data_IF_736643706754
#
_entry.id   IF_736643706754
#
_cell.length_a   1.000
_cell.length_b   1.000
_cell.length_c   1.000
_cell.angle_alpha   90.00
_cell.angle_beta   90.00
_cell.angle_gamma   90.00
#
_symmetry.space_group_name_H-M   'P 1'
#
loop_
_entity.id
_entity.type
_entity.pdbx_description
1 polymer ?
#
# COMPACT_ATOMS: atom_id res chain seq x y z
N UNK A 1 -12.97 -45.19 -6.01
CA UNK A 1 -11.92 -45.12 -7.57
C UNK A 1 -11.49 -43.91 -7.88
N UNK A 2 -11.04 -43.19 -6.68
CA UNK A 2 -10.37 -41.95 -7.15
C UNK A 2 -9.24 -41.33 -8.22
N UNK A 3 -9.65 -40.87 -9.11
CA UNK A 3 -8.58 -40.54 -9.77
C UNK A 3 -8.47 -39.53 -9.60
N UNK A 4 -6.69 -39.60 -9.31
CA UNK A 4 -5.55 -38.46 -9.48
C UNK A 4 -4.91 -37.83 -9.88
N UNK A 5 -5.46 -36.59 -10.27
CA UNK A 5 -5.38 -35.69 -11.67
C UNK A 5 -3.45 -35.80 -11.87
N UNK A 6 -2.92 -36.41 -12.66
CA UNK A 6 -1.61 -36.28 -13.21
C UNK A 6 -0.91 -34.85 -12.79
N UNK A 7 -0.01 -35.32 -12.19
CA UNK A 7 1.04 -33.91 -11.48
C UNK A 7 1.75 -33.30 -13.28
N UNK A 8 1.00 -32.33 -13.55
CA UNK A 8 1.71 -31.90 -14.70
C UNK A 8 3.27 -31.85 -14.15
N UNK A 9 4.01 -32.31 -14.76
CA UNK A 9 5.75 -32.59 -15.31
C UNK A 9 6.04 -30.96 -15.43
N UNK A 10 6.87 -30.38 -14.95
CA UNK A 10 7.33 -28.98 -15.07
C UNK A 10 7.71 -29.06 -16.63
N UNK A 11 7.17 -27.63 -17.41
CA UNK A 11 8.17 -27.87 -18.86
C UNK A 11 9.06 -26.90 -19.09
N UNK A 12 10.35 -27.64 -19.17
CA UNK A 12 11.41 -27.07 -19.20
C UNK A 12 11.65 -26.20 -20.80
N UNK A 13 11.95 -25.18 -21.02
CA UNK A 13 12.93 -24.73 -22.18
C UNK A 13 13.80 -24.73 -21.92
N UNK A 14 14.93 -25.30 -22.08
CA UNK A 14 16.37 -25.97 -21.82
C UNK A 14 16.83 -25.59 -22.93
N UNK A 15 17.64 -24.79 -23.40
CA UNK A 15 18.60 -24.64 -24.03
C UNK A 15 20.10 -24.42 -23.11
N UNK A 16 20.95 -25.46 -22.87
CA UNK A 16 22.56 -26.23 -22.15
C UNK A 16 21.94 -25.61 -20.50
N UNK A 17 21.48 -24.73 -20.70
CA UNK A 17 21.65 -24.49 -18.55
C UNK A 17 20.77 -24.77 -17.75
N UNK A 18 19.79 -26.11 -18.26
CA UNK A 18 18.62 -26.51 -17.92
C UNK A 18 18.98 -27.59 -16.33
N UNK A 19 20.13 -28.01 -16.50
CA UNK A 19 21.28 -28.57 -15.30
C UNK A 19 21.51 -27.32 -14.20
N UNK A 20 22.11 -26.32 -14.46
CA UNK A 20 22.68 -24.90 -13.50
C UNK A 20 21.18 -24.24 -12.93
N UNK A 21 19.94 -24.20 -13.79
CA UNK A 21 19.06 -23.58 -13.02
C UNK A 21 18.31 -24.87 -11.77
N UNK A 22 18.47 -25.83 -12.02
CA UNK A 22 18.04 -26.82 -11.07
C UNK A 22 19.08 -26.97 -9.84
N UNK A 23 19.87 -26.69 -9.75
CA UNK A 23 21.08 -26.50 -8.98
C UNK A 23 20.69 -25.20 -8.22
N UNK A 24 20.61 -24.31 -8.88
CA UNK A 24 19.88 -23.31 -7.86
C UNK A 24 18.66 -22.92 -7.57
N UNK A 25 17.99 -23.85 -7.92
CA UNK A 25 16.40 -24.10 -7.30
C UNK A 25 16.34 -25.06 -5.92
N UNK A 26 17.82 -25.83 -5.42
CA UNK A 26 17.60 -26.53 -4.53
C UNK A 26 17.92 -25.33 -3.08
N UNK A 27 18.06 -23.76 -3.37
CA UNK A 27 18.25 -23.02 -2.41
C UNK A 27 17.29 -22.71 -2.04
N UNK A 28 15.87 -22.71 -2.68
CA UNK A 28 14.31 -22.58 -2.62
C UNK A 28 14.33 -23.12 -1.04
N UNK A 29 12.72 -22.22 -0.70
CA UNK A 29 12.75 -23.36 0.18
C UNK A 29 12.19 -24.33 0.14
N UNK A 30 12.09 -25.36 0.71
CA UNK A 30 11.56 -26.69 0.47
C UNK A 30 10.02 -26.57 0.88
N UNK A 31 9.40 -27.04 -0.34
CA UNK A 31 8.09 -27.33 -0.14
C UNK A 31 7.08 -25.98 -1.37
N UNK A 32 7.95 -25.43 -1.18
CA UNK A 32 7.60 -23.78 -2.27
C UNK A 32 7.59 -23.86 -3.28
N UNK A 33 6.28 -23.28 -4.19
CA UNK A 33 5.99 -23.26 -5.49
C UNK A 33 6.80 -21.88 -6.18
N UNK A 34 7.84 -22.55 -7.38
CA UNK A 34 8.75 -21.00 -7.68
C UNK A 34 7.68 -21.16 -9.01
N UNK A 35 7.79 -19.89 -9.42
CA UNK A 35 7.81 -19.41 -11.17
C UNK A 35 8.84 -18.20 -11.52
N UNK A 36 9.33 -18.32 -12.51
CA UNK A 36 9.94 -17.40 -13.18
C UNK A 36 10.03 -17.14 -14.80
N UNK A 37 10.39 -16.09 -15.34
CA UNK A 37 10.67 -15.30 -16.13
C UNK A 37 11.60 -14.25 -16.68
N UNK A 38 12.60 -14.76 -17.54
CA UNK A 38 13.20 -13.85 -17.61
C UNK A 38 13.51 -13.30 -19.50
N UNK A 39 13.53 -12.25 -20.50
CA UNK A 39 12.78 -11.92 -21.38
C UNK A 39 14.40 -10.90 -21.86
N UNK A 40 14.73 -10.89 -23.39
CA UNK A 40 15.64 -10.03 -23.82
C UNK A 40 14.18 -8.48 -23.52
N UNK A 41 14.63 -7.97 -23.48
CA UNK A 41 13.91 -6.76 -23.23
C UNK A 41 13.07 -5.92 -25.01
N UNK A 42 13.89 -5.93 -25.46
CA UNK A 42 13.71 -5.22 -27.04
C UNK A 42 13.13 -6.58 -27.79
N UNK A 43 13.90 -7.77 -27.90
CA UNK A 43 13.58 -8.71 -28.53
C UNK A 43 11.87 -9.33 -28.00
N UNK A 44 11.83 -9.58 -26.68
CA UNK A 44 11.08 -10.58 -26.35
C UNK A 44 11.81 -12.07 -26.02
N UNK A 45 12.31 -12.07 -26.76
CA UNK A 45 13.28 -13.76 -26.47
C UNK A 45 13.31 -13.86 -25.41
N UNK A 46 12.77 -15.10 -24.51
CA UNK A 46 12.67 -16.23 -23.56
C UNK A 46 13.94 -16.76 -23.06
N UNK A 47 14.81 -16.21 -22.64
CA UNK A 47 15.73 -16.38 -21.98
C UNK A 47 15.83 -17.57 -21.29
N UNK A 48 15.12 -17.24 -20.12
CA UNK A 48 15.47 -18.66 -19.05
C UNK A 48 13.91 -18.71 -18.54
N UNK A 49 13.19 -19.91 -18.05
CA UNK A 49 11.77 -19.66 -17.22
C UNK A 49 11.85 -20.94 -16.57
N UNK A 50 11.36 -21.16 -15.28
CA UNK A 50 10.34 -22.24 -14.99
C UNK A 50 9.20 -21.67 -14.08
N UNK A 51 8.20 -22.64 -14.71
CA UNK A 51 6.72 -22.80 -14.86
C UNK A 51 6.06 -21.47 -15.17
N UNK A 52 6.39 -20.79 -16.18
CA UNK A 52 6.13 -19.51 -16.55
C UNK A 52 4.19 -19.13 -16.02
N UNK A 53 3.96 -20.39 -16.87
CA UNK A 53 2.40 -19.90 -16.43
C UNK A 53 1.45 -19.81 -15.15
N UNK A 54 2.08 -20.35 -14.38
CA UNK A 54 1.85 -20.58 -12.90
C UNK A 54 2.00 -19.41 -12.09
N UNK A 55 0.18 -19.43 -12.03
CA UNK A 55 0.26 -18.04 -11.22
C UNK A 55 0.28 -18.33 -9.65
N UNK A 56 1.16 -17.30 -9.36
CA UNK A 56 1.18 -17.04 -7.82
C UNK A 56 1.34 -15.71 -7.37
N UNK A 57 0.88 -15.50 -5.85
CA UNK A 57 0.66 -14.23 -5.28
C UNK A 57 1.79 -13.45 -5.40
N UNK A 58 1.47 -12.01 -6.21
CA UNK A 58 2.58 -10.67 -6.89
C UNK A 58 2.84 -10.09 -5.33
N UNK A 59 2.45 -10.09 -4.30
CA UNK A 59 2.76 -9.31 -3.55
C UNK A 59 2.77 -7.78 -3.69
N UNK A 60 3.42 -6.97 -3.53
CA UNK A 60 3.51 -5.74 -3.47
C UNK A 60 4.22 -5.33 -4.89
N UNK A 61 4.68 -6.62 -5.50
CA UNK A 61 5.51 -6.59 -6.68
C UNK A 61 4.04 -6.11 -7.97
N UNK A 62 2.58 -6.05 -7.40
CA UNK A 62 1.27 -5.49 -8.39
C UNK A 62 1.53 -4.15 -8.37
N UNK A 63 1.96 -3.48 -7.02
CA UNK A 63 2.12 -1.49 -7.10
C UNK A 63 2.46 -1.16 -8.41
N UNK A 64 3.44 -1.88 -9.28
CA UNK A 64 4.35 -1.41 -10.44
C UNK A 64 2.94 -1.39 -11.53
N UNK A 65 1.89 -2.24 -11.60
CA UNK A 65 0.77 -2.51 -12.49
C UNK A 65 0.01 -1.19 -11.94
N UNK A 66 -0.65 -1.08 -10.64
CA UNK A 66 -1.38 -0.20 -10.03
C UNK A 66 -0.75 1.01 -10.82
N UNK A 67 0.50 1.25 -9.98
CA UNK A 67 0.61 2.92 -10.59
C UNK A 67 0.66 3.23 -12.42
N UNK A 68 1.60 1.87 -13.23
CA UNK A 68 0.94 1.70 -14.54
C UNK A 68 -0.04 2.55 -14.89
N UNK A 69 -1.44 1.59 -14.78
CA UNK A 69 -3.06 2.23 -14.84
C UNK A 69 -3.41 3.43 -14.51
N UNK A 70 -2.61 3.76 -13.09
CA UNK A 70 -3.00 5.01 -12.82
C UNK A 70 -2.31 6.20 -13.36
N UNK A 71 -1.16 6.12 -13.65
CA UNK A 71 -0.21 7.50 -14.76
C UNK A 71 -1.43 7.06 -16.00
N UNK A 72 -1.77 5.83 -16.68
CA UNK A 72 -1.99 5.75 -18.28
C UNK A 72 -3.81 6.49 -18.22
N UNK A 73 -4.04 6.40 -16.99
CA UNK A 73 -6.23 6.64 -16.79
C UNK A 73 -6.07 7.70 -16.65
N UNK A 74 -5.80 8.46 -15.61
CA UNK A 74 -5.62 9.41 -14.88
C UNK A 74 -4.76 10.98 -15.54
N UNK A 75 -3.40 10.32 -16.03
CA UNK A 75 -2.21 10.80 -16.20
C UNK A 75 -0.83 11.52 -15.29
N UNK A 76 0.22 11.71 -15.20
CA UNK A 76 1.13 11.98 -14.53
C UNK A 76 1.27 13.45 -13.85
N UNK A 77 0.39 14.11 -14.09
CA UNK A 77 0.52 15.64 -13.74
C UNK A 77 -1.38 15.91 -12.55
N UNK A 78 -1.74 14.80 -12.63
CA UNK A 78 -3.06 14.53 -11.94
C UNK A 78 -2.42 15.15 -10.55
N UNK A 79 -3.29 15.57 -9.76
CA UNK A 79 -3.26 15.55 -8.32
C UNK A 79 -4.69 15.92 -7.54
N UNK A 80 -4.85 15.06 -6.05
CA UNK A 80 -5.68 15.05 -5.63
C UNK A 80 -6.28 16.65 -4.71
N UNK A 81 -7.62 16.62 -4.94
CA UNK A 81 -7.74 18.09 -3.68
C UNK A 81 -9.18 17.96 -2.62
N UNK A 82 -8.20 18.71 -1.45
CA UNK A 82 -9.12 18.79 -0.08
C UNK A 82 -9.30 19.82 0.22
N UNK A 83 -10.74 19.68 0.19
CA UNK A 83 -11.31 21.34 0.36
C UNK A 83 -11.97 21.71 1.53
N UNK A 84 -11.68 23.12 1.98
CA UNK A 84 -12.75 23.56 2.91
C UNK A 84 -13.72 24.43 2.57
N UNK A 85 -15.15 24.12 2.27
CA UNK A 85 -16.31 24.39 1.72
C UNK A 85 -17.60 25.33 2.88
N UNK A 86 -18.06 26.05 1.89
CA UNK A 86 -19.01 26.39 3.33
C UNK A 86 -20.61 27.19 2.55
N UNK A 87 -21.94 26.72 3.06
CA UNK A 87 -22.83 27.30 2.92
C UNK A 87 -23.60 28.65 3.35
N UNK A 88 -21.81 29.52 3.73
CA UNK A 88 -22.96 30.76 4.19
C UNK A 88 -21.43 31.71 3.91
N UNK A 89 -22.07 33.01 4.51
CA UNK A 89 -20.52 34.09 4.57
C UNK A 89 -19.95 34.66 5.93
N UNK A 90 -18.92 35.06 5.95
CA UNK A 90 -18.26 35.17 7.52
C UNK A 90 -18.33 36.83 7.57
N UNK A 91 -18.84 37.49 8.94
CA UNK A 91 -19.15 38.58 8.97
C UNK A 91 -18.68 38.68 10.17
N UNK A 92 -17.62 39.83 10.73
CA UNK A 92 -17.39 40.31 12.05
C UNK A 92 -16.39 38.60 12.72
N UNK A 93 -16.10 37.93 11.89
CA UNK A 93 -15.24 36.53 12.62
C UNK A 93 -16.30 35.32 12.82
N UNK A 94 -17.95 35.66 12.64
CA UNK A 94 -18.23 34.62 12.78
C UNK A 94 -19.02 33.94 11.14
N UNK A 95 -18.70 32.84 10.81
CA UNK A 95 -19.40 32.27 9.80
C UNK A 95 -21.35 32.01 9.89
N UNK A 96 -21.23 32.50 9.45
CA UNK A 96 -22.92 31.97 9.41
C UNK A 96 -23.47 30.92 8.55
N UNK A 97 -23.38 30.10 8.60
CA UNK A 97 -23.78 28.83 8.43
C UNK A 97 -22.82 27.26 8.54
N UNK A 98 -22.35 26.35 7.73
CA UNK A 98 -21.47 25.37 8.03
C UNK A 98 -20.20 25.49 7.29
N UNK A 99 -19.34 24.58 8.60
CA UNK A 99 -17.99 24.52 7.35
C UNK A 99 -17.77 22.84 7.26
N UNK A 100 -17.04 23.01 6.12
CA UNK A 100 -17.61 21.29 5.89
C UNK A 100 -16.13 21.28 4.95
N UNK A 101 -15.79 20.06 5.52
CA UNK A 101 -14.05 19.66 5.03
C UNK A 101 -14.35 18.45 3.91
N UNK A 102 -14.07 18.68 2.52
CA UNK A 102 -14.06 17.88 1.60
C UNK A 102 -13.16 17.19 1.31
N UNK A 103 -13.61 15.18 1.32
CA UNK A 103 -11.97 14.87 0.49
C UNK A 103 -12.24 14.58 -0.48
N UNK A 104 -10.91 14.37 -1.37
CA UNK A 104 -10.78 14.11 -2.53
C UNK A 104 -9.88 12.86 -2.66
N UNK A 105 -9.78 12.37 -2.01
CA UNK A 105 -9.18 10.45 -2.34
C UNK A 105 -7.75 11.03 -1.95
N UNK A 106 -7.16 11.65 -1.60
CA UNK A 106 -5.82 11.91 -1.31
C UNK A 106 -4.92 10.96 -0.37
N UNK A 107 -4.49 9.93 -0.75
CA UNK A 107 -3.80 8.58 -0.14
C UNK A 107 -2.57 9.49 0.86
N UNK A 108 -2.30 10.60 0.49
CA UNK A 108 -0.95 11.40 0.95
C UNK A 108 -0.67 12.26 2.47
N UNK A 109 -2.60 12.81 2.01
CA UNK A 109 -2.84 14.08 3.03
C UNK A 109 -2.55 13.46 4.32
N UNK A 110 -1.62 14.74 5.07
CA UNK A 110 -1.25 14.52 6.35
C UNK A 110 -1.26 15.45 7.41
N UNK A 111 -1.39 15.37 8.53
CA UNK A 111 -1.27 16.41 9.91
C UNK A 111 -1.01 17.83 9.62
N UNK A 112 0.52 17.84 8.95
CA UNK A 112 1.01 19.12 8.66
C UNK A 112 0.20 19.91 7.41
N UNK A 113 -0.33 19.05 6.46
CA UNK A 113 -1.04 19.71 5.46
C UNK A 113 -2.14 20.56 6.40
N UNK A 114 -2.90 19.25 7.22
CA UNK A 114 -4.25 19.82 7.48
C UNK A 114 -3.81 21.04 8.52
N UNK A 115 -2.76 21.36 9.17
CA UNK A 115 -2.58 22.12 9.82
C UNK A 115 -1.86 23.76 8.84
N UNK A 116 -1.70 23.54 8.01
CA UNK A 116 -1.50 24.65 6.94
C UNK A 116 -2.82 25.21 6.43
N UNK A 117 -4.06 24.13 6.42
CA UNK A 117 -5.53 24.34 5.53
C UNK A 117 -5.95 25.34 6.89
N UNK A 118 -5.10 25.14 8.45
CA UNK A 118 -6.46 25.73 9.58
C UNK A 118 -5.36 27.65 9.84
N UNK A 119 -4.30 27.26 9.03
CA UNK A 119 -3.66 28.39 9.18
C UNK A 119 -4.38 29.21 8.04
N UNK A 120 -4.30 28.85 6.67
CA UNK A 120 -5.20 29.39 5.83
C UNK A 120 -6.53 29.87 5.86
N UNK A 121 -7.35 29.27 6.93
CA UNK A 121 -8.81 29.67 7.32
C UNK A 121 -8.20 30.45 8.14
N UNK A 122 -7.50 30.70 9.02
CA UNK A 122 -7.26 32.01 10.03
C UNK A 122 -7.39 33.31 9.20
N UNK A 123 -6.52 33.28 8.05
CA UNK A 123 -6.27 34.96 7.42
C UNK A 123 -8.01 35.19 6.87
N UNK A 124 -9.14 34.35 6.86
CA UNK A 124 -10.37 34.90 6.86
C UNK A 124 -10.94 35.85 7.99
N UNK A 125 -10.08 35.64 9.22
CA UNK A 125 -10.22 35.95 10.74
C UNK A 125 -11.23 35.55 11.10
N UNK A 126 -12.01 34.27 10.50
CA UNK A 126 -12.63 33.38 11.42
C UNK A 126 -12.03 32.90 12.90
N UNK A 127 -13.69 33.18 13.97
CA UNK A 127 -13.48 32.64 15.09
C UNK A 127 -14.35 31.02 15.52
N UNK A 128 -15.52 31.77 15.23
CA UNK A 128 -16.31 30.99 15.01
C UNK A 128 -17.74 30.41 14.20
N UNK A 129 -18.12 29.68 13.68
CA UNK A 129 -19.61 29.23 13.27
C UNK A 129 -20.61 29.43 13.92
N UNK A 130 -21.60 29.63 13.54
CA UNK A 130 -23.41 29.37 13.82
C UNK A 130 -23.75 28.08 13.67
N UNK A 131 -23.63 27.66 12.56
CA UNK A 131 -23.68 26.08 12.06
C UNK A 131 -23.10 25.18 12.47
N UNK A 132 -22.79 23.89 11.66
CA UNK A 132 -21.85 22.71 12.01
C UNK A 132 -20.70 22.91 11.12
N UNK A 133 -19.75 21.65 11.82
CA UNK A 133 -18.69 21.57 11.46
C UNK A 133 -19.08 20.42 10.98
N UNK A 134 -18.81 19.71 9.07
CA UNK A 134 -18.90 18.80 8.10
C UNK A 134 -17.79 17.99 8.04
N UNK A 135 -17.98 16.61 7.60
CA UNK A 135 -17.12 15.79 6.81
C UNK A 135 -17.71 15.47 5.97
N UNK A 136 -17.24 15.36 4.36
CA UNK A 136 -17.84 14.56 3.33
C UNK A 136 -16.54 13.65 2.57
N UNK A 137 -16.61 12.27 2.62
CA UNK A 137 -16.34 11.76 2.09
C UNK A 137 -16.44 10.54 0.82
N UNK A 138 -17.80 10.77 0.25
CA UNK A 138 -18.95 9.75 0.09
C UNK A 138 -18.48 9.46 -1.46
N UNK A 139 -17.41 9.88 -2.10
CA UNK A 139 -17.21 10.07 -3.64
C UNK A 139 -16.68 8.49 -3.69
N UNK A 140 -16.07 8.00 -2.72
CA UNK A 140 -14.66 6.97 -3.08
C UNK A 140 -15.36 5.89 -1.96
N UNK A 141 -15.29 4.73 -2.15
CA UNK A 141 -15.66 3.23 -1.17
C UNK A 141 -15.34 3.54 0.09
N UNK A 142 -16.05 3.36 1.24
CA UNK A 142 -15.55 3.30 2.63
C UNK A 142 -15.31 1.93 2.59
N UNK A 143 -14.28 1.36 3.27
CA UNK A 143 -13.34 0.14 3.57
C UNK A 143 -13.41 -0.35 4.48
N UNK A 144 -13.44 -0.91 5.37
CA UNK A 144 -12.61 -0.95 7.23
C UNK A 144 -11.24 -1.84 7.00
N UNK A 145 -10.71 -2.36 5.44
CA UNK A 145 -9.54 -2.62 5.37
C UNK A 145 -9.45 -3.31 4.25
N UNK A 146 -8.22 -3.35 3.75
CA UNK A 146 -7.83 -4.00 2.43
C UNK A 146 -8.09 -5.68 2.32
N UNK A 147 -7.86 -6.04 3.45
CA UNK A 147 -7.72 -7.89 3.92
C UNK A 147 -8.14 -7.93 5.13
N UNK A 148 -9.76 -8.09 5.14
CA UNK A 148 -9.92 -8.67 6.16
C UNK A 148 -9.60 -9.86 6.94
N UNK A 149 -8.66 -11.11 6.82
CA UNK A 149 -8.07 -12.02 7.24
C UNK A 149 -7.01 -11.36 8.19
N UNK A 150 -6.38 -10.28 7.94
CA UNK A 150 -5.43 -9.75 8.22
C UNK A 150 -5.36 -9.31 9.59
N UNK A 151 -4.60 -9.39 10.70
CA UNK A 151 -4.81 -9.20 12.00
C UNK A 151 -5.15 -7.64 12.03
N UNK A 152 -6.64 -7.08 13.03
CA UNK A 152 -7.21 -5.35 12.72
C UNK A 152 -6.37 -4.45 13.18
N UNK A 153 -4.71 -4.71 13.82
CA UNK A 153 -3.56 -3.50 14.13
C UNK A 153 -2.66 -3.62 13.55
N UNK A 154 -2.82 -4.37 11.81
CA UNK A 154 -1.76 -4.06 11.44
C UNK A 154 -1.66 -2.78 10.25
N UNK A 155 -1.06 -1.55 10.76
CA UNK A 155 -0.92 -0.50 10.52
C UNK A 155 -0.66 -0.45 8.68
N UNK A 156 -0.04 -1.93 7.85
CA UNK A 156 -0.44 -1.14 6.28
C UNK A 156 -1.20 -1.99 5.64
N UNK A 157 -2.52 -2.69 6.84
CA UNK A 157 -4.06 -2.92 6.24
C UNK A 157 -5.02 -1.65 7.15
N UNK A 158 -4.88 -0.63 6.47
CA UNK A 158 -5.83 0.24 6.49
C UNK A 158 -6.94 0.31 6.21
N UNK A 159 -7.55 1.12 6.87
CA UNK A 159 -9.25 1.21 6.17
C UNK A 159 -9.23 2.17 4.58
N UNK A 160 -9.81 2.08 4.02
CA UNK A 160 -9.49 3.24 2.62
C UNK A 160 -11.01 3.43 2.75
N UNK A 161 -11.30 5.73 2.43
CA UNK A 161 -11.99 6.62 2.42
C UNK A 161 -11.64 7.64 1.79
N UNK A 162 -12.22 8.24 0.86
CA UNK A 162 -11.88 9.63 0.43
C UNK A 162 -11.80 10.78 1.33
N UNK A 163 -11.50 10.60 2.82
CA UNK A 163 -10.65 11.09 3.25
C UNK A 163 -9.73 10.81 4.04
N UNK A 164 -8.67 10.02 3.55
CA UNK A 164 -7.55 9.47 4.37
C UNK A 164 -6.47 10.63 5.24
N UNK A 165 -6.04 10.27 6.23
CA UNK A 165 -4.87 11.16 6.77
C UNK A 165 -3.93 10.19 7.75
N UNK A 166 -2.56 10.67 7.61
CA UNK A 166 -1.59 9.77 7.69
C UNK A 166 -1.63 8.62 7.30
N UNK A 167 -1.62 8.06 6.01
CA UNK A 167 -2.43 6.68 5.65
C UNK A 167 -3.38 6.38 6.87
N UNK A 168 -4.59 7.00 7.16
CA UNK A 168 -5.61 6.37 8.11
C UNK A 168 -4.75 5.51 9.29
N UNK A 169 -3.74 6.23 9.82
CA UNK A 169 -3.01 5.95 10.74
C UNK A 169 -3.09 6.48 12.30
N UNK A 170 -2.70 6.01 13.63
CA UNK A 170 -2.80 6.99 14.67
C UNK A 170 -1.38 6.29 15.30
N UNK A 171 -0.90 7.19 16.17
CA UNK A 171 0.67 6.51 16.75
C UNK A 171 0.30 6.72 18.26
N UNK A 172 0.63 5.04 18.64
CA UNK A 172 0.52 5.07 20.14
C UNK A 172 1.66 4.74 20.65
N UNK A 173 2.09 5.63 21.53
CA UNK A 173 3.10 5.86 22.63
C UNK A 173 2.96 5.40 23.69
N UNK A 174 4.10 4.65 24.15
CA UNK A 174 4.17 4.20 25.54
C UNK A 174 5.63 4.26 26.63
N UNK A 175 5.10 4.78 28.12
CA UNK A 175 6.59 4.94 28.46
C UNK A 175 6.54 4.36 30.10
N UNK A 176 6.80 3.11 30.95
CA UNK A 176 6.70 2.55 31.89
C UNK A 176 6.86 4.25 32.46
N UNK A 177 6.21 4.17 33.77
CA UNK A 177 6.22 4.50 35.08
C UNK A 177 6.74 3.67 36.26
N UNK A 178 6.72 4.40 37.28
CA UNK A 178 6.52 3.99 38.49
C UNK A 178 5.62 3.12 38.71
N UNK A 179 4.28 3.78 38.67
CA UNK A 179 2.60 2.88 38.66
C UNK A 179 2.32 3.01 37.80
N UNK A 180 2.74 2.15 36.78
CA UNK A 180 2.04 1.32 35.50
C UNK A 180 2.56 1.64 34.19
N UNK A 181 1.97 2.70 33.12
CA UNK A 181 2.11 2.71 31.85
C UNK A 181 1.39 4.48 31.78
N UNK A 182 2.26 5.09 30.99
CA UNK A 182 1.84 6.50 30.77
C UNK A 182 1.25 5.70 28.69
N UNK A 183 0.28 6.38 28.18
CA UNK A 183 0.00 5.87 26.97
C UNK A 183 -0.75 7.47 26.70
N UNK A 184 -0.01 7.25 25.26
CA UNK A 184 -0.22 8.52 24.15
C UNK A 184 -1.22 8.20 22.84
N UNK A 185 -1.70 8.67 22.26
CA UNK A 185 -2.57 8.26 20.93
C UNK A 185 -2.25 10.36 20.20
N UNK A 186 -1.54 9.74 19.18
CA UNK A 186 -1.26 11.31 18.40
C UNK A 186 -1.30 11.43 17.11
N UNK A 187 -1.84 12.32 16.03
CA UNK A 187 -2.13 12.42 14.62
C UNK A 187 -0.70 13.22 14.07
N UNK A 188 0.10 12.17 14.41
CA UNK A 188 1.81 12.90 14.06
C UNK A 188 2.11 13.28 12.80
N UNK A 189 2.64 14.53 12.81
CA UNK A 189 2.89 15.32 11.69
C UNK A 189 4.50 15.66 12.24
N UNK A 190 5.29 16.90 11.37
CA UNK A 190 6.78 17.03 11.25
C UNK A 190 6.19 18.65 12.41
N UNK A 191 5.22 19.18 11.42
CA UNK A 191 4.57 20.73 12.05
C UNK A 191 3.72 20.26 13.74
N UNK A 192 3.11 19.78 13.50
CA UNK A 192 2.23 19.37 14.55
C UNK A 192 1.96 18.30 15.33
N UNK A 193 1.48 18.01 16.19
CA UNK A 193 1.13 16.27 17.16
C UNK A 193 -0.15 16.31 17.63
N UNK A 194 -1.55 16.65 17.29
CA UNK A 194 -2.87 17.03 18.16
C UNK A 194 -3.08 15.77 18.65
N UNK A 195 -3.35 15.71 19.82
CA UNK A 195 -4.29 14.01 20.68
C UNK A 195 -5.61 14.79 20.23
N UNK A 196 -6.02 13.53 20.30
CA UNK A 196 -7.75 13.50 19.83
C UNK A 196 -8.33 12.48 20.62
N UNK A 197 -9.57 13.16 21.00
CA UNK A 197 -10.41 12.38 22.10
C UNK A 197 -11.33 11.05 21.43
N UNK A 198 -11.73 10.92 20.18
CA UNK A 198 -11.93 10.12 19.25
C UNK A 198 -11.90 8.80 19.27
N UNK A 199 -10.14 8.77 19.33
CA UNK A 199 -9.52 6.95 19.86
C UNK A 199 -8.93 7.17 21.18
N UNK A 200 -9.58 6.14 21.67
CA UNK A 200 -8.82 5.88 23.43
C UNK A 200 -8.26 4.70 22.91
N UNK A 201 -6.91 4.64 24.05
CA UNK A 201 -6.57 3.38 24.60
C UNK A 201 -6.02 2.82 25.81
N UNK A 202 -6.62 1.67 26.08
CA UNK A 202 -6.78 0.95 27.54
C UNK A 202 -5.42 0.15 28.02
N UNK A 203 -5.16 -0.38 28.61
CA UNK A 203 -4.21 -1.76 29.10
C UNK A 203 -5.06 -2.47 29.32
N UNK A 204 -4.94 -3.95 29.08
CA UNK A 204 -5.57 -5.01 29.27
C UNK A 204 -4.34 -6.28 30.26
N UNK A 205 -4.62 -7.00 31.23
CA UNK A 205 -4.05 -7.94 31.93
C UNK A 205 -4.13 -9.18 31.08
N UNK A 206 -4.30 -9.49 29.58
CA UNK A 206 -4.39 -10.67 28.90
C UNK A 206 -2.95 -10.69 28.64
N UNK A 207 -2.87 -11.89 27.89
CA UNK A 207 -1.59 -11.77 27.03
C UNK A 207 -1.64 -11.80 25.72
N UNK A 208 -2.41 -12.07 24.96
CA UNK A 208 -3.30 -12.57 23.84
C UNK A 208 -4.57 -12.09 23.75
N UNK A 209 -5.19 -11.35 22.21
CA UNK A 209 -4.49 -10.88 21.36
C UNK A 209 -3.23 -9.86 22.39
N UNK A 210 -1.91 -9.38 21.30
CA UNK A 210 -1.82 -7.96 21.77
C UNK A 210 -2.81 -6.75 21.96
N UNK A 211 -3.50 -6.68 20.55
CA UNK A 211 -4.20 -5.95 19.99
C UNK A 211 -5.32 -5.98 19.85
N UNK A 212 -6.21 -5.31 20.29
CA UNK A 212 -7.99 -5.33 20.18
C UNK A 212 -8.50 -4.43 20.02
N UNK A 213 -9.30 -4.47 19.15
CA UNK A 213 -9.79 -3.44 18.36
C UNK A 213 -11.44 -3.47 18.89
N UNK A 214 -12.21 -1.93 19.27
CA UNK A 214 -13.67 -2.46 19.65
C UNK A 214 -13.90 -0.86 18.86
N UNK A 215 -15.38 -0.67 18.03
CA UNK A 215 -15.66 0.22 17.95
C UNK A 215 -17.53 0.62 18.48
N UNK A 216 -17.45 1.86 19.33
CA UNK A 216 -18.48 2.03 20.13
C UNK A 216 -18.88 3.46 19.74
N UNK A 217 -20.07 2.96 18.57
CA UNK A 217 -20.94 4.36 17.78
C UNK A 217 -19.79 4.94 17.22
N UNK A 218 -19.55 6.41 17.35
CA UNK A 218 -18.50 6.97 17.31
C UNK A 218 -17.03 7.45 17.98
N UNK A 219 -16.86 5.96 18.75
CA UNK A 219 -15.23 6.65 19.63
C UNK A 219 -14.97 5.18 19.13
N UNK A 220 -13.47 4.99 19.06
CA UNK A 220 -12.57 3.78 19.05
C UNK A 220 -11.78 3.37 19.75
N UNK A 221 -11.91 2.30 20.08
CA UNK A 221 -11.03 1.96 21.24
C UNK A 221 -10.06 0.73 20.93
N UNK A 222 -8.62 1.54 21.40
CA UNK A 222 -8.03 -0.36 21.30
C UNK A 222 -7.28 -0.59 22.52
N UNK A 223 -7.31 -1.80 22.96
CA UNK A 223 -6.58 -2.56 24.30
C UNK A 223 -5.74 -3.06 23.50
N UNK A 224 -4.64 -3.09 24.91
CA UNK A 224 -2.80 -3.29 24.38
C UNK A 224 -3.06 -3.89 25.98
N UNK A 225 -2.27 -4.96 25.03
CA UNK A 225 -1.94 -6.50 26.30
C UNK A 225 -0.84 -5.72 27.29
N UNK A 226 -0.75 -5.58 28.70
CA UNK A 226 0.24 -4.65 29.15
C UNK A 226 1.76 -6.00 29.26
N UNK A 227 1.39 -7.17 29.16
CA UNK A 227 2.80 -8.42 29.41
C UNK A 227 3.45 -7.79 28.30
N UNK A 228 3.06 -7.55 26.95
CA UNK A 228 3.86 -6.86 25.91
C UNK A 228 4.51 -5.93 25.35
N UNK A 229 4.31 -4.73 26.75
CA UNK A 229 5.19 -3.65 26.19
C UNK A 229 6.21 -3.44 27.25
N UNK A 230 7.09 -2.91 26.11
CA UNK A 230 8.50 -2.95 27.00
C UNK A 230 8.53 -1.41 27.80
N UNK A 231 9.69 -1.03 28.54
CA UNK A 231 9.93 0.05 29.02
C UNK A 231 9.73 1.39 28.20
N UNK A 232 9.73 1.49 26.82
CA UNK A 232 8.98 2.28 26.19
C UNK A 232 9.23 2.00 24.80
N UNK A 233 8.02 2.07 24.04
CA UNK A 233 8.05 2.17 22.71
C UNK A 233 6.94 2.71 22.04
N UNK A 234 6.95 2.69 20.55
CA UNK A 234 5.49 3.24 19.76
C UNK A 234 5.17 2.08 18.94
N UNK A 235 4.15 2.33 18.29
CA UNK A 235 3.20 1.68 17.01
C UNK A 235 2.39 2.68 16.42
N UNK A 236 2.68 2.62 15.27
CA UNK A 236 1.20 3.09 14.58
C UNK A 236 0.17 2.18 14.33
N UNK A 237 -1.15 2.59 14.81
CA UNK A 237 -2.63 2.10 14.81
C UNK A 237 -3.10 2.32 14.09
N UNK A 238 -3.99 1.26 13.03
CA UNK A 238 -5.14 1.92 11.94
C UNK A 238 -6.36 2.85 12.82
N UNK A 239 -6.66 3.49 11.88
CA UNK A 239 -8.07 4.03 12.14
C UNK A 239 -8.53 3.63 11.04
N UNK A 240 -10.16 3.45 12.12
CA UNK A 240 -11.47 2.60 11.38
C UNK A 240 -12.39 3.51 10.48
N UNK A 241 -12.61 4.63 11.17
CA UNK A 241 -13.34 5.83 10.59
C UNK A 241 -12.56 7.07 10.23
N UNK A 242 -11.88 6.67 8.97
CA UNK A 242 -10.76 7.64 8.69
C UNK A 242 -11.38 9.30 8.49
N UNK A 243 -12.73 9.20 8.00
CA UNK A 243 -13.23 11.17 8.15
C UNK A 243 -13.57 11.47 9.21
N UNK A 244 -13.96 10.94 10.22
CA UNK A 244 -14.33 11.34 11.61
C UNK A 244 -12.80 11.93 12.09
N UNK A 245 -11.94 11.32 12.50
CA UNK A 245 -10.37 11.30 12.39
C UNK A 245 -9.90 12.27 11.76
N UNK A 246 -9.79 12.38 10.93
CA UNK A 246 -9.51 13.73 9.80
C UNK A 246 -9.81 15.15 10.16
N UNK A 247 -11.47 15.26 10.33
CA UNK A 247 -12.16 16.11 11.45
C UNK A 247 -12.19 16.31 12.78
N UNK A 248 -11.72 15.37 13.37
CA UNK A 248 -10.72 15.85 14.69
C UNK A 248 -9.84 16.70 14.68
N UNK A 249 -8.90 16.32 14.13
CA UNK A 249 -7.18 16.07 14.02
C UNK A 249 -7.76 17.91 13.44
N UNK A 250 -8.61 17.96 12.19
CA UNK A 250 -8.80 19.36 11.50
C UNK A 250 -9.04 20.32 12.48
N UNK A 251 -10.74 20.25 13.32
CA UNK A 251 -11.03 20.96 14.49
C UNK A 251 -9.81 21.16 15.48
N UNK A 252 -9.27 20.13 16.07
CA UNK A 252 -8.09 20.53 16.86
C UNK A 252 -6.82 21.57 16.50
N UNK A 253 -6.68 21.78 15.18
CA UNK A 253 -5.43 22.36 14.46
C UNK A 253 -6.03 23.58 14.41
N UNK A 254 -7.17 24.07 13.99
CA UNK A 254 -8.45 25.14 14.09
C UNK A 254 -8.20 25.66 15.20
N UNK A 255 -8.71 25.15 16.09
CA UNK A 255 -8.34 25.91 17.98
C UNK A 255 -6.98 25.88 18.08
N UNK A 256 -5.79 25.61 18.01
CA UNK A 256 -4.44 25.98 18.12
C UNK A 256 -4.36 27.33 17.00
N UNK A 257 -4.74 27.63 15.98
CA UNK A 257 -4.76 29.03 15.57
C UNK A 257 -6.23 30.06 15.91
N UNK A 258 -7.11 29.50 16.89
CA UNK A 258 -8.11 30.25 17.43
C UNK A 258 -9.27 30.46 16.70
N UNK A 259 -9.46 29.50 15.96
CA UNK A 259 -10.23 29.07 15.83
C UNK A 259 -11.87 28.39 16.03
N UNK A 260 -12.33 27.78 17.11
CA UNK A 260 -13.60 27.45 17.46
C UNK A 260 -14.49 26.55 16.26
N UNK A 261 -14.09 25.27 16.50
CA UNK A 261 -15.14 24.26 15.42
C UNK A 261 -15.74 23.46 16.70
N UNK A 262 -17.47 22.89 16.52
CA UNK A 262 -18.51 22.22 16.55
C UNK A 262 -17.55 21.00 16.27
N UNK A 263 -18.01 19.62 17.16
CA UNK A 263 -17.73 18.35 17.15
C UNK A 263 -17.83 18.10 15.91
N UNK A 264 -17.22 17.46 14.97
CA UNK A 264 -17.12 17.04 12.92
C UNK A 264 -18.49 15.95 13.41
N UNK A 265 -19.23 16.42 12.06
CA UNK A 265 -20.50 15.22 11.97
C UNK A 265 -19.74 14.80 10.47
N UNK A 266 -20.08 13.42 9.92
CA UNK A 266 -20.06 12.75 8.91
C UNK A 266 -21.15 12.55 8.18
N UNK A 267 -20.86 13.56 7.16
CA UNK A 267 -22.07 13.16 5.82
C UNK A 267 -22.32 12.53 4.76
N UNK A 268 -22.67 12.07 4.17
CA UNK A 268 -23.23 11.12 3.06
C UNK A 268 -23.30 11.71 1.94
N UNK A 269 -24.34 13.09 2.08
CA UNK A 269 -24.91 13.73 0.57
C UNK A 269 -23.96 15.03 0.49
N UNK A 270 -23.78 15.13 -1.50
CA UNK A 270 -22.44 15.62 -1.88
C UNK A 270 -23.04 17.57 -1.10
N UNK A 271 -21.73 18.30 -0.52
CA UNK A 271 -22.37 19.87 0.16
C UNK A 271 -22.34 20.78 -0.98
N UNK A 272 -23.20 21.00 -0.70
CA UNK A 272 -23.89 22.26 -1.27
C UNK A 272 -22.97 23.72 -0.44
N UNK A 273 -22.65 24.24 -1.82
CA UNK A 273 -21.81 25.78 -1.25
C UNK A 273 -20.43 26.02 -2.23
N UNK A 274 -19.73 26.98 -1.79
CA UNK A 274 -18.48 27.76 -2.28
C UNK A 274 -17.45 27.18 -1.66
N UNK A 275 -16.28 26.94 -2.64
CA UNK A 275 -14.80 26.59 -1.79
C UNK A 275 -14.49 27.91 -1.42
N UNK A 276 -14.05 27.91 0.00
CA UNK A 276 -13.11 28.72 0.39
C UNK A 276 -11.83 28.69 0.43
N UNK A 277 -11.42 27.30 0.42
CA UNK A 277 -9.97 26.87 0.37
C UNK A 277 -9.53 25.29 -0.58
N UNK A 278 -9.06 25.45 -1.59
CA UNK A 278 -8.32 23.92 -2.24
C UNK A 278 -7.20 23.81 -1.64
N UNK A 279 -6.39 22.52 -0.99
CA UNK A 279 -5.22 22.18 -1.23
C UNK A 279 -4.95 20.97 -1.80
N UNK A 280 -3.95 20.70 -2.69
CA UNK A 280 -3.71 20.19 -3.53
C UNK A 280 -2.47 19.69 -3.55
N UNK A 281 -2.43 18.03 -3.77
CA UNK A 281 -1.34 17.14 -3.11
C UNK A 281 -0.46 16.75 -4.52
N UNK A 282 0.47 16.27 -3.98
CA UNK A 282 2.02 16.09 -5.38
C UNK A 282 1.25 15.45 -6.39
N UNK A 283 1.87 15.60 -7.45
CA UNK A 283 1.70 15.00 -8.73
C UNK A 283 1.30 13.56 -8.85
N UNK A 284 0.64 12.61 -9.26
CA UNK A 284 0.50 11.15 -9.27
C UNK A 284 1.68 10.31 -9.37
N UNK A 285 3.14 11.60 -10.17
CA UNK A 285 3.72 10.48 -10.81
C UNK A 285 4.62 10.85 -9.40
N UNK A 286 4.76 11.82 -8.79
CA UNK A 286 5.23 11.89 -7.33
C UNK A 286 4.87 10.96 -6.12
N UNK A 287 3.39 10.58 -6.52
CA UNK A 287 2.95 9.71 -5.83
C UNK A 287 3.26 8.52 -5.94
N UNK A 288 3.33 8.50 -7.14
CA UNK A 288 3.87 6.42 -7.56
C UNK A 288 5.12 6.54 -7.33
N UNK A 289 5.95 7.16 -7.63
CA UNK A 289 7.28 7.29 -7.16
C UNK A 289 7.51 6.25 -5.56
N UNK A 290 7.23 7.47 -4.96
CA UNK A 290 6.56 7.28 -2.98
C UNK A 290 5.87 5.37 -2.97
N UNK A 291 4.80 5.48 -3.40
CA UNK A 291 4.54 4.06 -3.41
C UNK A 291 5.24 3.03 -4.23
N UNK A 292 6.28 3.18 -4.80
CA UNK A 292 6.96 2.06 -4.98
C UNK A 292 8.12 1.69 -4.49
N UNK A 293 8.84 3.53 -3.89
CA UNK A 293 9.64 3.02 -3.48
C UNK A 293 9.68 2.50 -1.63
N UNK A 294 8.24 2.91 -1.24
CA UNK A 294 7.95 2.86 0.18
C UNK A 294 6.87 1.58 0.48
N UNK A 295 6.77 1.49 -0.56
CA UNK A 295 5.26 0.31 -0.76
C UNK A 295 4.18 0.42 0.30
N UNK A 296 3.45 1.62 0.15
CA UNK A 296 2.44 2.09 1.10
C UNK A 296 0.99 1.38 -0.24
N UNK A 297 0.26 0.79 0.85
CA UNK A 297 -1.12 0.04 0.48
C UNK A 297 -2.13 1.01 -0.05
N UNK A 298 -2.53 1.98 1.23
CA UNK A 298 -3.12 2.74 1.11
C UNK A 298 -3.21 3.11 -0.41
N UNK A 299 -1.78 4.26 -0.44
CA UNK A 299 -1.80 5.17 -2.02
C UNK A 299 -1.94 3.66 -2.79
N UNK A 300 -1.71 2.70 -3.15
CA UNK A 300 -1.79 1.73 -4.15
C UNK A 300 -3.46 1.75 -4.78
N UNK A 301 -4.52 1.50 -3.01
CA UNK A 301 -5.99 1.31 -3.54
C UNK A 301 -6.65 2.13 -3.72
N UNK A 302 -6.09 3.70 -3.57
CA UNK A 302 -6.35 4.64 -3.68
C UNK A 302 -6.37 5.40 -5.01
N UNK A 303 -4.74 4.87 -5.41
CA UNK A 303 -4.49 5.30 -7.56
C UNK A 303 -5.22 4.60 -8.02
N UNK A 304 -5.88 3.34 -7.65
CA UNK A 304 -5.91 2.05 -7.75
C UNK A 304 -7.53 2.49 -8.57
N UNK A 305 -8.42 2.94 -7.23
CA UNK A 305 -9.88 2.87 -7.12
C UNK A 305 -10.39 4.65 -8.21
N UNK A 306 -9.47 5.43 -7.28
CA UNK A 306 -9.54 6.55 -8.52
C UNK A 306 -9.57 6.09 -9.98
N UNK A 307 -8.34 5.89 -10.41
CA UNK A 307 -7.97 5.72 -12.01
C UNK A 307 -9.64 4.99 -12.53
N UNK A 308 -9.92 3.66 -11.52
CA UNK A 308 -11.24 2.82 -12.14
C UNK A 308 -12.29 3.70 -11.62
N UNK A 309 -12.44 4.67 -11.06
CA UNK A 309 -13.54 5.43 -11.05
C UNK A 309 -13.68 6.74 -11.98
N UNK A 310 -12.78 6.79 -12.78
CA UNK A 310 -12.56 7.74 -14.09
C UNK A 310 -13.60 7.62 -15.36
N UNK A 311 -13.56 5.75 -15.16
CA UNK A 311 -14.77 5.10 -15.95
C UNK A 311 -16.11 5.19 -15.76
N UNK A 312 -16.33 4.58 -14.60
CA UNK A 312 -17.36 4.79 -13.68
C UNK A 312 -17.41 4.40 -12.42
N UNK A 313 -18.25 4.55 -11.30
CA UNK A 313 -18.43 4.55 -10.27
C UNK A 313 -17.72 3.16 -9.73
N UNK A 314 -17.08 2.73 -8.38
CA UNK A 314 -16.80 1.66 -8.02
C UNK A 314 -16.99 1.53 -6.39
N UNK A 315 -17.91 -0.10 -6.27
CA UNK A 315 -18.41 0.16 -4.65
C UNK A 315 -17.49 -0.92 -3.80
N UNK A 316 -16.13 -1.18 -4.68
CA UNK A 316 -15.46 -2.35 -4.18
C UNK A 316 -13.84 -2.30 -4.39
N UNK A 317 -13.01 -2.67 -3.77
CA UNK A 317 -11.46 -3.29 -4.23
C UNK A 317 -11.47 -3.99 -5.62
N UNK A 318 -12.28 -5.04 -5.14
CA UNK A 318 -12.50 -6.38 -6.48
C UNK A 318 -12.75 -5.48 -7.56
N UNK A 319 -14.15 -4.98 -7.78
CA UNK A 319 -15.06 -4.43 -8.74
C UNK A 319 -13.61 -3.49 -9.80
N UNK A 320 -13.16 -2.54 -9.00
CA UNK A 320 -12.35 -1.75 -8.93
C UNK A 320 -10.86 -2.36 -9.86
N UNK A 321 -10.17 -3.59 -9.16
CA UNK A 321 -9.19 -4.43 -9.98
C UNK A 321 -9.73 -4.93 -10.87
N UNK A 322 -10.73 -5.37 -11.12
CA UNK A 322 -11.25 -6.17 -12.44
C UNK A 322 -11.54 -5.28 -13.71
N UNK A 323 -11.85 -3.69 -13.38
CA UNK A 323 -11.38 -2.82 -14.41
C UNK A 323 -10.02 -3.04 -14.83
N UNK A 324 -8.92 -2.80 -14.15
CA UNK A 324 -7.68 -2.68 -14.03
C UNK A 324 -7.30 -3.80 -15.39
N UNK A 325 -7.33 -5.07 -14.40
CA UNK A 325 -7.16 -6.38 -15.17
C UNK A 325 -7.65 -6.05 -16.62
N UNK A 326 -8.95 -5.86 -17.14
CA UNK A 326 -9.54 -5.67 -18.07
C UNK A 326 -8.89 -4.98 -19.06
N UNK A 327 -8.75 -3.41 -18.42
CA UNK A 327 -7.62 -2.75 -18.99
C UNK A 327 -6.47 -3.26 -19.61
N UNK A 328 -5.92 -4.07 -18.57
CA UNK A 328 -4.68 -4.83 -18.71
C UNK A 328 -4.64 -5.72 -19.99
N UNK A 329 -5.79 -6.72 -19.89
CA UNK A 329 -6.08 -7.79 -21.17
C UNK A 329 -6.14 -7.09 -22.81
N UNK A 330 -7.07 -5.75 -22.80
CA UNK A 330 -6.59 -5.33 -23.95
C UNK A 330 -5.26 -4.93 -24.48
N UNK A 331 -3.73 -4.59 -23.76
CA UNK A 331 -2.94 -4.14 -23.64
C UNK A 331 -1.45 -5.09 -24.14
N UNK A 332 -2.20 -6.18 -23.35
CA UNK A 332 -1.13 -7.19 -23.04
C UNK A 332 -1.62 -8.61 -23.33
N UNK A 333 -0.61 -9.64 -23.88
CA UNK A 333 -1.03 -11.28 -23.85
C UNK A 333 -1.18 -11.26 -21.82
N UNK A 334 -2.28 -11.79 -21.57
CA UNK A 334 -1.93 -12.16 -20.08
C UNK A 334 -2.34 -13.61 -19.94
N UNK A 335 -2.11 -14.43 -19.55
CA UNK A 335 -2.51 -15.38 -19.08
C UNK A 335 -2.26 -16.10 -17.43
N UNK A 336 -3.42 -16.54 -17.08
CA UNK A 336 -3.17 -16.79 -15.35
C UNK A 336 -3.43 -15.37 -14.07
N UNK A 337 -3.96 -14.39 -14.68
CA UNK A 337 -4.23 -13.17 -13.79
C UNK A 337 -5.43 -12.74 -13.24
N UNK A 338 -5.43 -12.83 -11.87
CA UNK A 338 -6.83 -12.50 -10.82
C UNK A 338 -6.27 -11.57 -9.88
N UNK A 339 -6.69 -10.21 -9.67
CA UNK A 339 -6.69 -9.19 -9.18
C UNK A 339 -7.86 -8.95 -8.13
N UNK A 340 -7.74 -8.87 -6.80
CA UNK A 340 -8.47 -8.44 -5.88
C UNK A 340 -8.55 -7.16 -5.21
N UNK A 341 -7.33 -6.73 -5.42
CA UNK A 341 -6.98 -5.09 -4.94
C UNK A 341 -6.05 -4.79 -5.58
N UNK A 342 -5.14 -3.43 -5.51
CA UNK A 342 -4.62 -2.71 -5.98
C UNK A 342 -3.29 -2.73 -5.32
N UNK A 343 -2.78 -3.39 -4.06
CA UNK A 343 -1.75 -3.36 -3.17
C UNK A 343 -0.90 -4.54 -3.32
N UNK A 344 -1.63 -5.53 -3.49
CA UNK A 344 -1.42 -7.09 -3.34
C UNK A 344 -1.08 -7.52 -1.70
N UNK A 345 -1.99 -7.03 -1.24
CA UNK A 345 -1.92 -7.11 -0.05
C UNK A 345 -2.86 -8.65 0.50
N UNK A 346 -4.09 -8.79 -0.59
CA UNK A 346 -4.55 -10.02 -0.54
C UNK A 346 -3.84 -11.19 -1.42
N UNK A 347 -3.80 -12.23 -0.54
CA UNK A 347 -3.24 -13.49 -1.17
C UNK A 347 -3.98 -14.00 -2.75
N UNK A 348 -5.32 -13.74 -2.37
CA UNK A 348 -6.12 -14.21 -3.97
C UNK A 348 -5.43 -13.54 -4.89
N UNK A 349 -5.13 -12.14 -4.79
CA UNK A 349 -4.37 -11.51 -6.15
C UNK A 349 -3.14 -12.71 -6.53
N UNK A 350 -3.59 -12.88 -7.84
CA UNK A 350 -2.65 -13.86 -8.31
C UNK A 350 -2.12 -14.18 -9.84
N UNK A 351 -0.85 -13.83 -10.27
CA UNK A 351 -0.69 -13.61 -11.69
C UNK A 351 0.97 -14.57 -12.24
N UNK A 352 0.80 -14.82 -12.86
CA UNK A 352 1.57 -15.55 -13.69
C UNK A 352 3.27 -14.70 -14.25
N UNK A 353 4.42 -15.34 -13.89
CA UNK A 353 5.39 -14.88 -14.14
C UNK A 353 5.52 -14.54 -15.97
N UNK A 354 4.96 -15.05 -16.72
CA UNK A 354 4.85 -14.60 -18.11
C UNK A 354 3.93 -13.42 -18.32
N UNK A 355 3.01 -13.47 -17.78
CA UNK A 355 2.12 -12.62 -17.49
C UNK A 355 2.87 -11.05 -17.36
N UNK A 356 3.42 -11.52 -16.09
CA UNK A 356 4.31 -9.99 -15.53
C UNK A 356 5.37 -9.43 -16.71
N UNK A 357 6.41 -10.67 -17.29
CA UNK A 357 7.26 -9.95 -17.53
C UNK A 357 6.28 -9.67 -19.49
N UNK A 358 5.37 -10.07 -19.78
CA UNK A 358 4.62 -9.11 -20.83
C UNK A 358 4.16 -7.67 -20.42
N UNK A 359 3.40 -7.33 -19.12
CA UNK A 359 3.32 -6.04 -18.88
C UNK A 359 4.75 -5.31 -18.83
N UNK A 360 5.65 -5.87 -17.78
CA UNK A 360 6.79 -4.87 -18.04
C UNK A 360 7.32 -4.57 -19.36
N UNK A 361 7.62 -5.11 -20.44
CA UNK A 361 7.69 -5.17 -21.72
C UNK A 361 6.53 -4.02 -22.22
N UNK A 362 5.74 -3.95 -22.06
CA UNK A 362 4.74 -2.64 -22.93
C UNK A 362 5.87 -1.42 -22.58
N UNK A 363 5.54 -0.82 -24.19
CA UNK A 363 6.86 0.09 -24.13
C UNK A 363 6.74 1.56 -22.96
N UNK A 364 5.23 1.70 -22.62
CA UNK A 364 4.87 3.08 -21.99
C UNK A 364 5.21 2.56 -20.92
N UNK A 365 4.65 1.06 -20.31
CA UNK A 365 5.13 0.71 -18.66
C UNK A 365 6.62 0.97 -18.43
N UNK A 366 7.23 0.98 -19.64
CA UNK A 366 9.23 1.17 -19.40
C UNK A 366 8.99 2.51 -19.67
N UNK A 367 8.25 3.19 -19.75
CA UNK A 367 8.86 4.58 -20.00
C UNK A 367 8.24 5.20 -18.73
N UNK A 368 7.45 4.86 -18.34
CA UNK A 368 6.32 5.62 -16.89
C UNK A 368 7.08 5.42 -15.70
N UNK A 369 7.19 3.77 -15.39
CA UNK A 369 7.36 3.06 -14.42
C UNK A 369 8.92 2.61 -13.98
N UNK A 370 9.63 2.22 -14.93
CA UNK A 370 10.79 1.81 -14.94
C UNK A 370 11.66 2.59 -14.44
N UNK A 371 11.73 4.16 -14.83
CA UNK A 371 12.57 5.24 -13.74
C UNK A 371 11.58 5.23 -12.24
N UNK A 372 10.56 4.98 -12.41
CA UNK A 372 10.30 5.17 -10.77
C UNK A 372 10.80 3.99 -9.55
N UNK A 373 11.13 2.82 -10.54
CA UNK A 373 11.53 1.74 -9.32
C UNK A 373 12.86 2.08 -8.76
N UNK A 374 12.85 1.32 -7.43
CA UNK A 374 13.96 1.32 -7.33
C UNK A 374 15.29 0.46 -7.64
N UNK A 375 16.01 0.84 -7.27
CA UNK A 375 17.27 0.20 -7.38
C UNK A 375 17.85 -1.27 -6.51
N UNK A 376 17.84 -2.53 -7.46
CA UNK A 376 18.19 -3.47 -6.32
C UNK A 376 19.47 -3.30 -6.29
N UNK A 377 19.92 -3.60 -4.39
CA UNK A 377 21.79 -4.22 -4.42
C UNK A 377 21.90 -5.23 -5.41
N UNK A 378 23.35 -5.60 -5.94
CA UNK A 378 23.49 -6.40 -6.54
C UNK A 378 24.59 -6.67 -5.63
N UNK A 379 25.02 -7.76 -5.14
CA UNK A 379 26.56 -8.11 -4.21
C UNK A 379 26.95 -9.57 -4.47
N UNK A 380 27.69 -9.90 -4.67
CA UNK A 380 28.31 -11.38 -4.78
C UNK A 380 28.37 -12.36 -3.69
N UNK A 381 29.14 -11.60 -3.00
CA UNK A 381 29.45 -11.83 -1.32
C UNK A 381 29.45 -10.81 -0.54
N UNK A 382 29.35 -11.34 0.81
CA UNK A 382 29.67 -10.20 1.79
C UNK A 382 30.88 -9.04 1.25
N UNK A 383 30.63 -7.87 1.13
CA UNK A 383 32.01 -7.03 0.82
C UNK A 383 32.45 -6.62 -0.65
N UNK A 384 32.03 -7.55 -1.56
CA UNK A 384 32.93 -7.32 -3.00
C UNK A 384 31.60 -6.61 -3.67
N UNK A 385 31.90 -5.79 -4.29
CA UNK A 385 31.01 -5.36 -5.59
C UNK A 385 31.24 -6.12 -6.44
N UNK A 386 30.82 -6.73 -7.72
CA UNK A 386 31.06 -7.56 -8.90
C UNK A 386 30.84 -6.93 -9.61
N UNK A 387 29.84 -5.90 -10.28
CA UNK A 387 29.85 -5.23 -11.84
C UNK A 387 30.28 -3.77 -11.13
N UNK A 388 30.88 -3.76 -11.83
CA UNK A 388 31.30 -2.19 -12.08
C UNK A 388 29.49 -1.07 -12.53
N UNK A 389 30.27 0.35 -12.99
CA UNK A 389 28.53 0.83 -12.97
C UNK A 389 28.18 0.45 -14.19
N UNK A 390 28.32 -0.81 -14.75
CA UNK A 390 28.00 -1.30 -15.95
C UNK A 390 26.67 -1.71 -15.96
N UNK A 391 26.31 -2.42 -14.68
CA UNK A 391 25.15 -3.25 -14.71
C UNK A 391 23.96 -2.47 -13.94
N UNK A 392 22.98 -1.93 -14.00
CA UNK A 392 21.75 -1.37 -13.00
C UNK A 392 20.68 -2.34 -13.37
N UNK A 393 19.96 -2.69 -12.13
CA UNK A 393 19.03 -3.48 -11.88
C UNK A 393 18.15 -2.53 -10.77
N UNK A 394 16.70 -2.13 -11.32
CA UNK A 394 16.00 -1.63 -10.89
C UNK A 394 14.45 -2.79 -10.88
N UNK A 395 14.03 -2.63 -9.75
CA UNK A 395 12.51 -3.50 -9.74
C UNK A 395 11.89 -2.81 -8.40
N UNK A 396 10.87 -3.90 -8.37
CA UNK A 396 9.79 -3.65 -7.47
C UNK A 396 9.62 -4.90 -6.73
N UNK A 397 9.84 -5.15 -5.14
CA UNK A 397 10.04 -5.99 -4.37
C UNK A 397 9.00 -6.12 -3.74
N UNK A 398 8.09 -7.46 -3.43
CA UNK A 398 6.74 -8.30 -2.77
C UNK A 398 6.78 -8.94 -1.81
N UNK A 399 6.36 -8.73 -0.58
CA UNK A 399 6.70 -9.43 0.39
C UNK A 399 5.26 -9.42 1.51
N UNK A 400 5.00 -11.14 1.60
CA UNK A 400 3.89 -11.41 2.62
C UNK A 400 4.72 -12.75 3.66
N UNK A 401 4.10 -12.87 4.50
CA UNK A 401 4.00 -14.46 5.16
C UNK A 401 4.19 -15.42 4.32
N UNK A 402 5.44 -16.44 4.13
CA UNK A 402 5.58 -17.68 2.73
C UNK A 402 5.35 -17.08 1.37
N UNK A 403 5.65 -15.68 1.06
CA UNK A 403 5.24 -15.18 -0.56
C UNK A 403 6.68 -14.12 -0.26
N UNK A 404 7.76 -14.81 -1.60
CA UNK A 404 8.77 -13.40 -2.01
C UNK A 404 8.74 -13.05 -3.50
N UNK A 405 8.74 -11.78 -3.63
CA UNK A 405 8.00 -11.83 -5.53
C UNK A 405 9.37 -10.96 -5.50
N UNK A 406 9.75 -10.47 -6.56
CA UNK A 406 10.41 -9.63 -7.30
C UNK A 406 10.46 -9.73 -8.83
N UNK A 407 10.38 -8.48 -9.45
CA UNK A 407 10.44 -7.82 -10.68
C UNK A 407 10.77 -6.85 -11.29
N UNK A 408 11.24 -6.49 -12.28
CA UNK A 408 11.92 -5.52 -13.00
C UNK A 408 13.05 -5.62 -13.91
N UNK A 409 13.73 -5.18 -14.06
CA UNK A 409 15.09 -4.84 -15.36
C UNK A 409 16.64 -5.13 -14.81
N UNK A 410 16.94 -5.68 -15.70
CA UNK A 410 18.38 -5.16 -15.35
C UNK A 410 19.06 -4.63 -17.15
N UNK A 411 19.62 -3.61 -16.45
CA UNK A 411 20.15 -2.71 -17.70
C UNK A 411 21.82 -2.99 -17.94
N UNK A 412 21.98 -3.61 -18.77
CA UNK A 412 23.57 -4.16 -19.21
C UNK A 412 24.49 -3.34 -20.46
N UNK A 413 24.89 -2.49 -20.05
CA UNK A 413 25.59 -1.51 -21.10
C UNK A 413 26.55 -2.53 -22.10
N UNK A 414 26.93 -3.78 -21.42
CA UNK A 414 27.95 -4.55 -22.36
C UNK A 414 27.38 -5.63 -22.79
N UNK A 415 25.89 -6.03 -22.67
CA UNK A 415 25.57 -6.93 -22.90
C UNK A 415 23.69 -6.73 -23.11
N UNK A 416 22.58 -7.81 -23.21
CA UNK A 416 21.42 -7.32 -23.15
C UNK A 416 20.85 -6.68 -22.24
N UNK A 417 19.96 -5.94 -22.52
CA UNK A 417 18.79 -5.22 -21.19
C UNK A 417 17.66 -6.31 -21.21
N UNK A 418 17.61 -6.82 -19.94
CA UNK A 418 16.74 -7.98 -19.64
C UNK A 418 15.50 -7.29 -18.56
N UNK A 419 14.24 -7.70 -18.74
CA UNK A 419 13.06 -7.70 -18.15
C UNK A 419 12.92 -8.94 -17.39
N UNK A 420 12.34 -9.04 -15.95
CA UNK A 420 12.12 -10.58 -15.39
C UNK A 420 11.07 -10.35 -14.01
N UNK A 421 10.44 -11.66 -14.14
CA UNK A 421 10.16 -11.77 -12.58
C UNK A 421 9.93 -12.80 -11.99
N UNK A 422 10.24 -13.45 -10.78
CA UNK A 422 10.41 -14.31 -9.88
C UNK A 422 9.15 -14.04 -8.87
N UNK A 423 8.47 -15.07 -8.74
CA UNK A 423 7.35 -15.55 -7.63
C UNK A 423 8.00 -16.57 -7.31
N UNK A 424 7.86 -16.37 -5.75
CA UNK A 424 8.22 -17.98 -4.72
C UNK A 424 7.26 -17.90 -3.46
N UNK A 425 6.28 -18.93 -3.57
CA UNK A 425 5.63 -19.04 -2.39
C UNK A 425 5.35 -20.14 -1.75
N UNK A 426 4.57 -20.64 -0.46
CA UNK A 426 4.20 -21.38 0.40
C UNK A 426 2.90 -20.87 0.70
N UNK A 427 1.93 -21.44 -0.16
CA UNK A 427 0.57 -21.19 0.58
C UNK A 427 -0.25 -22.03 1.28
N UNK A 428 0.59 -23.50 0.92
CA UNK A 428 0.06 -24.61 2.39
C UNK A 428 0.63 -23.66 3.28
N UNK A 429 1.53 -23.82 3.80
CA UNK A 429 1.99 -22.69 5.12
C UNK A 429 0.90 -21.43 5.54
N UNK A 430 1.04 -20.36 4.62
CA UNK A 430 0.41 -19.67 4.52
C UNK A 430 -0.83 -19.69 5.30
N UNK A 431 -1.63 -20.83 4.17
CA UNK A 431 -2.94 -20.79 4.93
C UNK A 431 -3.84 -21.44 5.81
N UNK A 432 -2.25 -22.15 6.60
CA UNK A 432 -2.41 -22.80 7.53
C UNK A 432 -2.35 -22.10 9.05
N UNK A 433 -1.60 -20.84 8.84
CA UNK A 433 -1.42 -19.98 9.77
C UNK A 433 -3.08 -19.99 10.84
N UNK A 434 -2.78 -20.04 12.20
CA UNK A 434 -4.14 -19.49 12.38
C UNK A 434 -3.87 -17.74 13.33
N UNK A 435 -4.94 -16.89 13.77
CA UNK A 435 -4.90 -15.67 13.89
C UNK A 435 -3.70 -14.60 14.79
N UNK A 436 -3.37 -15.65 15.79
CA UNK A 436 -2.70 -15.47 16.65
C UNK A 436 -0.88 -15.53 16.11
N UNK A 437 -0.66 -16.71 15.24
CA UNK A 437 0.77 -16.29 13.91
C UNK A 437 0.83 -15.93 13.09
N UNK A 438 -0.58 -15.32 12.63
CA UNK A 438 -0.06 -13.88 11.50
C UNK A 438 0.90 -12.94 11.60
N UNK A 439 0.90 -12.67 12.97
CA UNK A 439 1.69 -11.14 12.82
C UNK A 439 3.16 -12.05 13.12
N UNK A 440 3.54 -13.30 13.46
CA UNK A 440 4.85 -13.16 13.48
C UNK A 440 5.22 -14.97 13.66
N UNK A 441 5.04 -15.57 12.00
CA UNK A 441 4.64 -16.96 12.21
C UNK A 441 6.23 -17.30 11.93
N UNK A 442 6.10 -18.48 13.04
CA UNK A 442 7.28 -19.28 13.35
C UNK A 442 8.20 -19.86 11.98
N UNK A 443 9.19 -19.31 12.11
CA UNK A 443 9.99 -20.13 10.56
C UNK A 443 9.77 -18.87 9.12
N UNK A 444 9.10 -17.68 9.76
CA UNK A 444 9.01 -17.21 7.95
C UNK A 444 10.00 -16.26 7.81
N UNK A 445 10.62 -15.93 8.75
CA UNK A 445 11.81 -14.99 8.84
C UNK A 445 13.14 -16.53 7.75
N UNK A 446 13.11 -17.30 8.20
CA UNK A 446 14.32 -18.33 7.52
C UNK A 446 13.60 -18.60 6.60
N UNK A 447 12.38 -18.80 6.07
CA UNK A 447 11.59 -19.12 4.66
C UNK A 447 12.03 -18.29 3.54
N UNK A 448 12.03 -16.88 4.12
CA UNK A 448 12.17 -16.03 3.46
C UNK A 448 13.82 -14.93 3.09
N UNK A 449 14.40 -15.27 3.57
CA UNK A 449 15.84 -15.34 3.82
C UNK A 449 16.59 -16.55 2.64
N UNK A 450 15.61 -17.70 2.70
CA UNK A 450 16.04 -18.76 1.58
C UNK A 450 15.35 -18.17 0.36
N UNK A 451 14.13 -18.12 -0.22
CA UNK A 451 13.56 -17.54 -1.00
C UNK A 451 14.01 -16.20 -1.95
N UNK A 452 14.69 -15.49 -0.98
CA UNK A 452 15.71 -13.91 -1.30
C UNK A 452 16.75 -14.67 -2.02
N UNK A 453 17.73 -15.68 -0.92
CA UNK A 453 18.63 -16.12 -1.76
C UNK A 453 18.30 -16.49 -3.26
N UNK A 454 17.66 -17.51 -3.23
CA UNK A 454 17.24 -17.78 -4.42
C UNK A 454 16.93 -17.18 -5.73
N UNK A 455 15.86 -16.08 -5.29
CA UNK A 455 15.74 -14.65 -6.00
C UNK A 455 17.49 -14.21 -6.72
N UNK A 456 18.03 -14.12 -5.12
CA UNK A 456 19.02 -13.36 -5.76
C UNK A 456 20.91 -14.05 -6.64
N UNK A 457 20.51 -15.55 -6.50
CA UNK A 457 21.17 -16.09 -7.58
C UNK A 457 20.76 -16.29 -8.87
N UNK A 458 19.51 -16.19 -9.02
CA UNK A 458 18.99 -16.10 -10.25
C UNK A 458 19.32 -14.83 -11.53
N UNK A 459 19.02 -13.54 -10.10
CA UNK A 459 19.66 -12.27 -11.02
C UNK A 459 20.72 -12.32 -10.98
N UNK A 460 21.87 -12.95 -10.31
CA UNK A 460 23.33 -13.03 -10.54
C UNK A 460 23.76 -13.93 -11.66
N UNK A 461 22.97 -14.73 -12.29
CA UNK A 461 23.05 -15.24 -13.43
C UNK A 461 22.74 -14.83 -14.72
N UNK A 462 21.57 -14.03 -14.50
CA UNK A 462 21.12 -13.17 -15.71
C UNK A 462 22.02 -12.40 -15.97
N UNK A 463 22.51 -10.83 -14.88
CA UNK A 463 23.41 -10.19 -15.01
C UNK A 463 24.89 -11.07 -16.09
N UNK A 464 24.98 -11.82 -16.37
CA UNK A 464 26.38 -12.80 -17.57
C UNK A 464 25.63 -13.06 -18.70
N UNK A 465 23.86 -13.03 -18.84
CA UNK A 465 23.46 -13.14 -20.02
C UNK A 465 23.58 -11.64 -21.06
#
# INVERSE_FOLDING_TARGET
LGTSKPILRPNFVVNRSGREIRELLKFAPVGSDITFVVCDTETGEELESFNPLRSLPPASVMKAITGFYALETLGPEFSFQTRLMTNGSINNGVLEGDLILVGGGDPTLDTDALYDLSKLLSEFNLKTLTGDFKVYSSDWPSINSIDPDQPSHLSYNPSISGLNLNFNRIFLEWKRKEEGYSLSLEARGLKARPSIEGIKVKLSDRTSPVFEYKKLQNNETWTVARSSLGQTGGRWLPVRNPALYAGQVFQRLAMEVGIDLPAPTVIYSMPKGQILISYESETLKSMTKSMLKHSTNLTAEMLGVTASSNFSPVSSLGASSHKMVRWLEERCNLNGVSLVDHSGLNDQSTISAKSMVNILRDSRMQIQIKPLLKKIPYRKKKGQKIFGDDIKIVGKTGTLHYVSALAGYIDNSKGRNLVFAIFVSDMRKRRNLKNHEKENPRGSTSWMNSARYCQRLLINRWCRL
#
